data_IF_252601703068
#
_entry.id   IF_252601703068
#
_cell.length_a   1.000
_cell.length_b   1.000
_cell.length_c   1.000
_cell.angle_alpha   90.00
_cell.angle_beta   90.00
_cell.angle_gamma   90.00
#
_symmetry.space_group_name_H-M   'P 1'
#
loop_
_entity.id
_entity.type
_entity.pdbx_description
1 polymer ?
#
# COMPACT_ATOMS: atom_id res chain seq x y z
N UNK A 1 17.18 9.25 16.22
CA UNK A 1 16.07 8.83 15.37
C UNK A 1 14.75 9.37 15.51
N UNK A 2 14.13 8.81 16.87
CA UNK A 2 12.41 9.40 17.29
C UNK A 2 12.14 10.94 16.82
N UNK A 3 13.13 11.77 17.49
CA UNK A 3 13.04 13.19 17.08
C UNK A 3 12.77 13.66 16.03
N UNK A 4 13.47 13.17 14.90
CA UNK A 4 13.33 13.09 13.25
C UNK A 4 11.96 12.53 12.95
N UNK A 5 11.44 11.67 13.62
CA UNK A 5 10.46 10.89 12.82
C UNK A 5 8.98 12.20 13.35
N UNK A 6 8.85 12.15 14.54
CA UNK A 6 8.00 13.34 15.73
C UNK A 6 7.96 15.01 14.69
N UNK A 7 9.41 15.36 14.25
CA UNK A 7 9.68 16.24 13.49
C UNK A 7 9.39 16.34 12.20
N UNK A 8 9.19 15.11 11.08
CA UNK A 8 8.25 15.37 10.08
C UNK A 8 7.08 14.74 10.33
N UNK A 9 6.80 14.23 11.38
CA UNK A 9 5.18 13.73 11.54
C UNK A 9 4.11 15.87 11.46
N UNK A 10 5.29 15.92 12.42
CA UNK A 10 4.50 17.90 13.12
C UNK A 10 4.37 18.45 11.39
N UNK A 11 5.56 18.25 10.69
CA UNK A 11 5.58 19.54 9.65
C UNK A 11 4.55 18.79 8.36
N UNK A 12 4.50 17.67 8.43
CA UNK A 12 3.43 16.99 7.45
C UNK A 12 2.13 17.66 7.61
N UNK A 13 1.79 18.01 8.64
CA UNK A 13 0.24 18.98 8.92
C UNK A 13 0.18 20.12 8.01
N UNK A 14 1.67 20.85 7.87
CA UNK A 14 1.53 21.87 6.96
C UNK A 14 2.26 21.91 5.80
N UNK A 15 2.97 20.45 5.63
CA UNK A 15 3.52 20.33 4.34
C UNK A 15 3.86 18.72 4.24
N UNK A 16 1.92 18.48 3.91
CA UNK A 16 1.85 17.68 3.73
C UNK A 16 2.29 16.55 2.35
N UNK A 17 1.64 16.87 1.29
CA UNK A 17 2.55 16.37 -0.46
C UNK A 17 4.03 16.47 -0.19
N UNK A 18 4.78 17.79 0.51
CA UNK A 18 6.40 17.80 0.65
C UNK A 18 6.72 16.33 1.14
N UNK A 19 6.58 16.57 2.32
CA UNK A 19 6.54 14.94 3.45
C UNK A 19 6.38 13.81 2.80
N UNK A 20 5.45 13.33 2.16
CA UNK A 20 5.08 12.40 1.86
C UNK A 20 5.85 11.80 0.55
N UNK A 21 5.86 12.75 -0.67
CA UNK A 21 7.15 12.81 -1.34
C UNK A 21 8.32 12.83 -1.36
N UNK A 22 8.82 13.24 -0.21
CA UNK A 22 10.08 13.27 0.32
C UNK A 22 10.29 11.61 0.74
N UNK A 23 9.27 11.09 1.45
CA UNK A 23 9.17 9.33 2.42
C UNK A 23 9.21 8.66 0.86
N UNK A 24 8.26 9.03 0.22
CA UNK A 24 8.06 8.05 -1.39
C UNK A 24 9.67 8.30 -1.59
N UNK A 25 10.40 8.97 -2.01
CA UNK A 25 11.20 8.89 -3.08
C UNK A 25 12.45 8.17 -1.96
N UNK A 26 12.66 8.21 -0.70
CA UNK A 26 13.26 7.77 -0.02
C UNK A 26 12.84 6.09 -0.35
N UNK A 27 11.96 5.17 -0.34
CA UNK A 27 11.06 4.21 -0.47
C UNK A 27 11.55 4.00 -1.70
N UNK A 28 11.54 4.49 -3.21
CA UNK A 28 11.94 4.61 -4.57
C UNK A 28 13.85 4.32 -4.71
N UNK A 29 14.66 5.17 -3.54
CA UNK A 29 15.49 5.06 -4.38
C UNK A 29 16.41 3.62 -3.09
N UNK A 30 15.53 2.77 -2.51
CA UNK A 30 15.72 1.80 -2.15
C UNK A 30 16.51 0.47 -2.97
N UNK A 31 16.30 0.47 -4.17
CA UNK A 31 16.85 -0.29 -4.92
C UNK A 31 18.17 0.15 -5.63
N UNK A 32 18.52 1.33 -5.43
CA UNK A 32 19.91 2.18 -5.35
C UNK A 32 20.79 1.78 -4.91
N UNK A 33 20.42 1.32 -3.41
CA UNK A 33 21.08 1.01 -2.18
C UNK A 33 22.13 -0.37 -2.41
N UNK A 34 23.47 -0.24 -2.83
CA UNK A 34 24.32 -1.78 -2.61
C UNK A 34 24.51 -2.30 -1.69
N UNK A 35 23.87 -2.86 -0.77
CA UNK A 35 23.86 -3.40 0.41
C UNK A 35 24.64 -4.14 0.45
N UNK A 36 26.11 -4.18 0.84
CA UNK A 36 26.85 -5.59 1.30
C UNK A 36 26.90 -6.06 2.77
N UNK A 37 26.37 -6.95 2.83
CA UNK A 37 26.61 -7.70 4.15
C UNK A 37 25.76 -7.97 4.71
N UNK A 38 25.69 -8.99 6.11
CA UNK A 38 24.54 -9.10 6.84
C UNK A 38 24.31 -7.51 7.72
N UNK A 39 25.18 -6.96 8.31
CA UNK A 39 24.82 -6.13 9.34
C UNK A 39 24.19 -4.52 8.29
N UNK A 40 24.96 -4.64 7.20
CA UNK A 40 24.07 -3.57 6.31
C UNK A 40 22.98 -3.56 5.46
N UNK A 41 22.18 -4.98 5.69
CA UNK A 41 21.12 -5.55 5.38
C UNK A 41 19.83 -5.21 6.35
N UNK A 42 20.86 -5.53 7.66
CA UNK A 42 19.95 -5.29 9.23
C UNK A 42 19.20 -3.86 9.15
N UNK A 43 20.31 -3.04 9.06
CA UNK A 43 20.32 -1.96 9.12
C UNK A 43 19.28 -0.55 7.77
N UNK A 44 19.61 -1.57 6.43
CA UNK A 44 18.70 -0.92 5.63
C UNK A 44 17.13 -1.50 6.32
N UNK A 45 17.01 -2.92 6.21
CA UNK A 45 15.73 -2.66 6.59
C UNK A 45 14.97 -2.31 8.36
N UNK A 46 15.65 -1.89 9.40
CA UNK A 46 15.49 -0.70 10.26
C UNK A 46 15.15 0.95 9.75
N UNK A 47 15.98 1.16 8.61
CA UNK A 47 15.78 2.41 7.77
C UNK A 47 14.48 2.30 6.89
N UNK A 48 13.97 1.24 6.32
CA UNK A 48 12.72 1.11 5.44
C UNK A 48 11.58 0.95 7.10
N UNK A 49 11.47 0.24 8.18
CA UNK A 49 10.79 0.18 9.18
C UNK A 49 10.44 1.42 9.49
N UNK A 50 11.34 2.58 9.52
CA UNK A 50 11.12 4.17 10.12
C UNK A 50 10.87 4.80 9.00
N UNK A 51 10.88 4.66 7.84
CA UNK A 51 10.31 5.45 7.26
C UNK A 51 8.62 5.06 6.92
N UNK A 52 8.25 3.57 6.78
CA UNK A 52 6.92 3.72 6.98
C UNK A 52 6.21 3.81 7.88
N UNK A 53 7.05 3.95 9.33
CA UNK A 53 6.47 3.99 10.47
C UNK A 53 5.84 5.75 10.28
N UNK A 54 6.95 6.31 9.68
CA UNK A 54 6.57 7.67 9.79
C UNK A 54 5.83 8.29 8.85
N UNK A 55 5.33 7.41 7.44
CA UNK A 55 4.71 7.55 7.12
C UNK A 55 3.12 7.24 6.98
N UNK A 56 2.64 6.21 7.75
CA UNK A 56 1.33 5.73 8.63
C UNK A 56 1.35 6.76 9.29
N UNK A 57 2.13 7.63 10.48
CA UNK A 57 1.93 8.51 11.31
C UNK A 57 1.32 9.94 10.50
N UNK A 58 1.76 10.01 9.39
CA UNK A 58 1.96 11.64 8.59
C UNK A 58 0.45 11.13 7.75
N UNK A 59 0.08 9.80 7.33
CA UNK A 59 -1.28 9.58 7.08
C UNK A 59 -2.40 9.69 8.17
N UNK A 60 -2.37 9.46 9.51
CA UNK A 60 -3.13 9.21 10.33
C UNK A 60 -3.15 10.37 11.13
N UNK A 61 -2.39 11.43 10.81
CA UNK A 61 -2.23 12.98 11.62
C UNK A 61 -2.74 13.84 10.78
N UNK A 62 -3.30 13.87 9.04
CA UNK A 62 -3.54 14.51 8.40
C UNK A 62 -5.10 15.03 8.70
N UNK A 63 -4.90 16.80 8.65
CA UNK A 63 -6.49 16.97 8.61
C UNK A 63 -7.71 17.30 7.54
N UNK A 64 -8.55 17.01 8.03
CA UNK A 64 -9.68 16.54 6.66
C UNK A 64 -9.35 17.71 5.41
N UNK A 65 -9.21 18.73 5.50
CA UNK A 65 -9.57 20.09 4.52
C UNK A 65 -8.26 20.10 3.80
N UNK A 66 -7.88 19.32 2.87
CA UNK A 66 -6.24 19.91 2.66
C UNK A 66 -6.69 19.19 0.66
N UNK A 67 -7.47 19.05 0.51
CA UNK A 67 -8.03 18.29 -1.08
C UNK A 67 -7.12 19.14 -2.33
N UNK A 68 -6.22 19.08 -2.11
CA UNK A 68 -4.81 19.59 -3.63
C UNK A 68 -4.59 18.53 -4.92
N UNK A 69 -5.01 18.95 -5.81
CA UNK A 69 -4.79 18.21 -7.10
C UNK A 69 -3.77 17.18 -7.25
N UNK A 70 -2.59 17.83 -6.98
CA UNK A 70 -1.11 17.00 -6.51
C UNK A 70 -1.12 15.54 -5.69
N UNK A 71 -2.02 15.23 -4.57
CA UNK A 71 -2.22 14.16 -3.83
C UNK A 71 -2.19 13.00 -4.71
N UNK A 72 -2.91 12.92 -6.02
CA UNK A 72 -3.60 11.60 -6.54
C UNK A 72 -2.26 11.10 -7.01
N UNK A 73 -1.45 11.84 -7.69
CA UNK A 73 0.28 11.23 -7.95
C UNK A 73 0.76 10.95 -7.06
N UNK A 74 0.41 11.40 -5.79
CA UNK A 74 1.32 11.08 -4.83
C UNK A 74 0.44 10.45 -4.17
N UNK A 75 -0.22 9.51 -4.14
CA UNK A 75 -1.18 8.37 -3.66
C UNK A 75 -0.50 7.22 -4.81
N UNK A 76 -0.56 7.51 -6.00
CA UNK A 76 -0.08 6.60 -7.36
C UNK A 76 1.03 5.97 -7.22
N UNK A 77 1.98 7.25 -6.49
CA UNK A 77 3.76 6.72 -6.19
C UNK A 77 3.93 5.92 -5.37
N UNK A 78 3.33 6.39 -3.98
CA UNK A 78 3.06 5.68 -2.72
C UNK A 78 2.93 4.22 -2.91
N UNK A 79 1.37 3.87 -3.57
CA UNK A 79 0.70 2.71 -3.92
C UNK A 79 1.87 1.85 -4.95
N UNK A 80 2.41 1.97 -5.67
CA UNK A 80 3.65 1.30 -6.31
C UNK A 80 4.24 0.93 -5.32
N UNK A 81 4.70 1.85 -5.03
CA UNK A 81 6.58 1.24 -3.52
C UNK A 81 5.53 0.07 -2.89
N UNK A 82 4.57 0.28 -2.45
CA UNK A 82 3.68 -0.24 -0.80
C UNK A 82 3.36 -2.16 -1.49
N UNK A 83 3.25 -1.53 -2.79
CA UNK A 83 2.88 -3.21 -3.56
C UNK A 83 3.82 -3.77 -3.70
N UNK A 84 4.96 -2.99 -4.42
CA UNK A 84 6.38 -3.61 -4.95
C UNK A 84 6.87 -4.58 -3.64
N UNK A 85 6.36 -3.76 -1.90
CA UNK A 85 7.30 -4.52 -0.62
C UNK A 85 6.51 -5.45 -0.42
N UNK A 86 5.07 -5.91 -0.75
CA UNK A 86 4.15 -6.70 -0.40
C UNK A 86 4.51 -8.01 -1.14
N UNK A 87 4.92 -7.54 -2.53
CA UNK A 87 5.96 -8.75 -3.15
C UNK A 87 7.52 -8.78 -2.61
N UNK A 88 7.77 -8.45 -1.87
CA UNK A 88 9.27 -8.87 -1.99
C UNK A 88 9.63 -10.12 -0.95
N UNK A 89 10.24 -10.72 -1.83
CA UNK A 89 10.84 -12.12 -0.60
C UNK A 89 12.12 -11.94 0.28
N UNK A 90 11.96 -12.33 1.50
CA UNK A 90 13.72 -12.32 2.29
C UNK A 90 12.98 -13.75 3.41
N UNK A 91 14.69 -13.99 2.90
CA UNK A 91 14.89 -15.04 4.38
C UNK A 91 14.56 -14.76 5.61
N UNK A 92 14.71 -13.53 5.77
CA UNK A 92 14.30 -13.46 7.63
C UNK A 92 12.75 -13.04 8.01
N UNK A 93 12.09 -14.02 7.44
CA UNK A 93 11.04 -13.86 8.11
C UNK A 93 10.03 -13.17 9.56
N UNK A 94 10.96 -12.95 10.23
CA UNK A 94 10.28 -12.12 11.33
C UNK A 94 10.48 -10.53 10.95
N UNK A 95 11.75 -10.41 10.15
CA UNK A 95 11.50 -8.62 9.63
C UNK A 95 10.67 -8.50 8.73
N UNK A 96 10.04 -9.39 7.54
CA UNK A 96 9.57 -9.12 6.82
C UNK A 96 8.08 -9.64 6.89
N UNK A 97 7.45 -10.05 8.46
CA UNK A 97 6.61 -9.80 9.02
C UNK A 97 5.99 -8.00 9.45
N UNK A 98 7.26 -7.84 10.11
CA UNK A 98 7.23 -6.35 10.81
C UNK A 98 6.66 -5.16 9.42
N UNK A 99 7.58 -5.70 8.34
CA UNK A 99 7.57 -4.97 7.21
C UNK A 99 5.98 -5.21 6.46
N UNK A 100 5.73 -6.14 6.49
CA UNK A 100 4.00 -6.73 5.52
C UNK A 100 3.40 -5.58 6.50
N UNK A 101 3.20 -5.70 8.48
CA UNK A 101 2.28 -5.34 9.27
C UNK A 101 2.43 -3.50 8.90
N UNK A 102 3.49 -3.04 8.68
CA UNK A 102 3.92 -1.60 8.68
C UNK A 102 3.00 -1.06 7.31
N UNK A 103 3.59 -2.52 6.01
CA UNK A 103 2.93 -1.79 4.81
C UNK A 103 1.12 -1.85 4.65
N UNK A 104 0.48 -2.74 5.65
CA UNK A 104 -0.99 -2.99 5.97
C UNK A 104 -1.29 -1.07 6.81
N UNK A 105 -0.62 -1.24 7.95
CA UNK A 105 -1.07 -0.14 8.34
C UNK A 105 -0.51 1.42 7.33
N UNK A 106 -0.14 1.59 6.59
CA UNK A 106 0.15 2.57 5.72
C UNK A 106 -0.93 2.55 4.29
N UNK A 107 -1.20 1.43 4.32
CA UNK A 107 -2.34 1.17 3.25
C UNK A 107 -3.53 1.52 4.04
N UNK A 108 -4.02 0.88 4.90
CA UNK A 108 -4.89 1.21 5.75
C UNK A 108 -5.34 2.84 6.13
N UNK A 109 -4.11 3.58 6.65
CA UNK A 109 -4.01 4.67 6.51
C UNK A 109 -4.50 5.56 5.58
N UNK A 110 -4.29 5.34 4.23
CA UNK A 110 -4.03 5.67 2.66
C UNK A 110 -5.01 5.91 2.28
N UNK A 111 -5.95 4.57 2.52
CA UNK A 111 -7.38 4.24 2.02
C UNK A 111 -8.33 5.00 3.36
N UNK A 112 -7.78 5.50 4.34
CA UNK A 112 -9.03 6.04 5.04
C UNK A 112 -9.55 7.35 4.42
N UNK A 113 -8.17 8.28 3.86
CA UNK A 113 -8.18 9.69 3.13
C UNK A 113 -8.75 9.77 1.79
N UNK A 114 -7.71 8.74 1.12
CA UNK A 114 -7.72 8.69 -0.03
C UNK A 114 -8.29 7.51 -0.81
N UNK A 115 -9.57 6.93 -0.19
CA UNK A 115 -10.28 5.45 -0.36
C UNK A 115 -10.53 5.75 -1.92
N UNK A 116 -10.87 6.57 -2.84
CA UNK A 116 -11.12 6.38 -4.27
C UNK A 116 -9.96 6.15 -5.42
N UNK A 117 -8.63 6.72 -4.99
CA UNK A 117 -7.55 7.06 -5.71
C UNK A 117 -7.21 5.06 -5.27
N UNK A 118 -7.07 4.76 -3.87
CA UNK A 118 -6.65 3.27 -3.46
C UNK A 118 -7.55 2.64 -4.20
N UNK A 119 -8.88 2.53 -4.02
CA UNK A 119 -10.27 1.48 -4.93
C UNK A 119 -9.72 1.68 -6.25
N UNK A 120 -9.80 2.42 -6.76
CA UNK A 120 -9.73 2.15 -8.29
C UNK A 120 -8.83 1.46 -8.64
N UNK A 121 -7.65 1.51 -8.28
CA UNK A 121 -6.76 0.16 -8.62
C UNK A 121 -7.38 -1.10 -8.89
N UNK A 122 -8.48 -1.93 -8.03
CA UNK A 122 -9.48 -2.78 -7.67
C UNK A 122 -9.80 -3.34 -9.08
N UNK A 123 -10.97 -1.91 -9.74
CA UNK A 123 -11.49 -2.40 -11.09
C UNK A 123 -10.54 -2.79 -12.22
N UNK A 124 -9.39 -1.93 -12.54
CA UNK A 124 -8.45 -2.23 -13.27
C UNK A 124 -7.76 -3.32 -13.27
N UNK A 125 -7.75 -3.74 -11.48
CA UNK A 125 -6.64 -5.14 -12.15
C UNK A 125 -7.70 -6.42 -11.64
N UNK A 126 -8.93 -6.19 -11.93
CA UNK A 126 -9.77 -6.94 -12.31
C UNK A 126 -10.33 -7.52 -13.44
N UNK A 127 -9.98 -6.22 -14.23
CA UNK A 127 -10.67 -6.12 -15.67
C UNK A 127 -9.29 -6.32 -16.48
N UNK A 128 -7.66 -6.35 -16.20
CA UNK A 128 -6.88 -6.98 -16.63
C UNK A 128 -7.17 -8.60 -16.54
N UNK A 129 -6.92 -9.15 -15.23
CA UNK A 129 -7.03 -10.29 -14.66
C UNK A 129 -8.37 -11.05 -15.94
N UNK A 130 -9.11 -10.44 -16.67
CA UNK A 130 -10.30 -11.22 -16.98
C UNK A 130 -9.66 -11.27 -18.57
N UNK A 131 -8.69 -10.28 -18.85
CA UNK A 131 -7.66 -10.34 -20.13
C UNK A 131 -6.76 -11.55 -20.36
N UNK A 132 -5.94 -11.80 -19.13
CA UNK A 132 -5.03 -12.14 -19.45
C UNK A 132 -4.50 -13.14 -18.31
N UNK A 133 -3.96 -14.73 -18.45
CA UNK A 133 -3.93 -15.75 -17.75
C UNK A 133 -2.47 -15.73 -17.22
N UNK A 134 -2.15 -15.24 -17.42
CA UNK A 134 -0.24 -15.28 -17.33
C UNK A 134 -0.01 -14.18 -16.37
N UNK A 135 -0.82 -13.14 -16.34
CA UNK A 135 -0.40 -12.06 -15.69
C UNK A 135 -1.10 -12.31 -13.95
N UNK A 136 -0.15 -13.29 -13.36
CA UNK A 136 -0.43 -13.61 -11.56
C UNK A 136 -0.28 -12.37 -10.93
N UNK A 137 0.66 -11.63 -11.79
CA UNK A 137 1.07 -10.25 -10.57
C UNK A 137 0.14 -9.66 -10.28
N UNK A 138 -1.02 -9.39 -11.28
CA UNK A 138 -2.15 -8.45 -11.25
C UNK A 138 -3.22 -8.80 -9.72
N UNK A 139 -3.13 -10.70 -10.26
CA UNK A 139 -3.98 -10.95 -9.35
C UNK A 139 -3.52 -10.66 -7.73
N UNK A 140 -2.22 -10.66 -7.77
CA UNK A 140 -1.56 -10.41 -6.42
C UNK A 140 -1.70 -8.67 -5.50
N UNK A 141 -1.94 -7.86 -6.73
CA UNK A 141 -2.53 -6.72 -6.38
C UNK A 141 -3.94 -7.29 -6.02
N UNK A 142 -4.67 -7.72 -6.14
CA UNK A 142 -5.87 -7.66 -5.53
C UNK A 142 -5.95 -7.98 -4.02
N UNK A 143 -5.04 -8.50 -3.63
CA UNK A 143 -4.44 -8.41 -1.88
C UNK A 143 -4.49 -7.12 -1.14
N UNK A 144 -4.33 -6.21 -1.89
CA UNK A 144 -4.57 -4.76 -1.42
C UNK A 144 -5.82 -4.97 -0.66
N UNK A 145 -7.01 -5.76 -1.10
CA UNK A 145 -8.56 -5.39 -0.63
C UNK A 145 -7.95 -5.74 1.19
N UNK A 146 -7.23 -6.92 1.37
CA UNK A 146 -7.36 -7.32 2.91
C UNK A 146 -6.53 -5.85 3.74
N UNK A 147 -5.60 -5.08 3.05
CA UNK A 147 -5.60 -3.98 3.93
C UNK A 147 -6.21 -2.38 3.90
N UNK A 148 -7.11 -2.44 3.29
CA UNK A 148 -8.23 -1.30 3.46
C UNK A 148 -9.46 -1.16 3.93
N UNK A 149 -9.02 0.10 4.45
CA UNK A 149 -10.23 0.38 5.61
C UNK A 149 -11.77 0.47 4.32
N UNK A 150 -12.44 -0.50 4.83
CA UNK A 150 -13.62 -0.89 4.19
C UNK A 150 -14.57 -1.04 5.79
N UNK A 151 -15.61 0.11 5.64
CA UNK A 151 -16.83 0.05 5.64
C UNK A 151 -18.17 -0.90 4.84
N UNK A 152 -19.17 -0.99 5.87
CA UNK A 152 -20.23 -1.73 4.97
C UNK A 152 -20.60 -0.80 3.46
N UNK A 153 -20.28 0.26 3.76
CA UNK A 153 -20.46 0.77 2.47
C UNK A 153 -19.79 1.05 1.42
N UNK A 154 -18.52 1.10 1.52
CA UNK A 154 -17.21 0.53 0.65
C UNK A 154 -17.00 -1.03 0.35
N UNK A 155 -17.68 -1.77 1.47
CA UNK A 155 -17.27 -3.06 1.08
C UNK A 155 -18.43 -3.49 0.07
N UNK A 156 -19.93 -2.87 0.19
CA UNK A 156 -21.12 -3.10 -0.50
C UNK A 156 -20.88 -2.67 -1.96
N UNK A 157 -19.81 -1.40 -2.21
CA UNK A 157 -19.54 -0.87 -3.64
C UNK A 157 -18.53 -1.80 -4.02
N UNK A 158 -17.34 -2.61 -3.79
CA UNK A 158 -16.58 -3.55 -3.78
C UNK A 158 -16.82 -4.93 -4.33
N UNK A 159 -17.93 -5.48 -3.76
CA UNK A 159 -18.95 -6.44 -4.16
C UNK A 159 -19.58 -6.40 -5.12
N UNK A 160 -20.35 -5.26 -5.53
CA UNK A 160 -20.63 -4.71 -6.57
C UNK A 160 -20.05 -4.34 -8.41
N UNK A 161 -18.81 -4.05 -7.54
CA UNK A 161 -17.86 -4.05 -8.94
C UNK A 161 -17.31 -5.27 -9.28
N UNK A 162 -16.63 -6.53 -8.36
CA UNK A 162 -16.85 -8.03 -8.29
C UNK A 162 -17.78 -8.97 -9.53
N UNK A 163 -19.18 -8.18 -8.74
CA UNK A 163 -20.36 -9.10 -9.42
C UNK A 163 -20.66 -8.90 -11.11
N UNK A 164 -20.21 -7.08 -10.81
CA UNK A 164 -20.40 -6.35 -12.36
C UNK A 164 -19.61 -7.04 -13.36
N UNK A 165 -17.95 -7.86 -13.25
CA UNK A 165 -17.27 -8.20 -13.37
C UNK A 165 -17.48 -9.81 -13.37
N UNK A 166 -18.53 -10.43 -12.57
CA UNK A 166 -18.31 -11.74 -12.22
C UNK A 166 -18.02 -12.82 -13.31
N UNK A 167 -18.44 -12.78 -14.16
CA UNK A 167 -18.45 -13.70 -15.43
C UNK A 167 -17.66 -13.75 -16.67
N UNK A 168 -16.80 -12.55 -15.89
CA UNK A 168 -15.50 -12.18 -17.34
C UNK A 168 -14.43 -13.27 -16.46
N UNK A 169 -14.55 -13.07 -14.70
CA UNK A 169 -13.42 -13.28 -14.21
C UNK A 169 -13.25 -15.29 -14.11
N UNK A 170 -11.68 -15.21 -14.25
CA UNK A 170 -11.50 -16.64 -14.60
C UNK A 170 -10.99 -17.57 -12.70
N UNK A 171 -10.79 -18.96 -13.27
CA UNK A 171 -11.45 -19.30 -11.46
C UNK A 171 -10.03 -19.00 -10.70
N UNK A 172 -8.69 -19.24 -11.24
CA UNK A 172 -7.50 -18.38 -10.24
C UNK A 172 -8.09 -17.02 -9.97
N UNK A 173 -8.38 -16.51 -10.48
CA UNK A 173 -8.72 -14.82 -9.35
C UNK A 173 -9.61 -15.13 -8.97
N UNK A 174 -11.04 -16.41 -9.32
CA UNK A 174 -11.75 -16.23 -7.67
C UNK A 174 -11.12 -16.51 -6.91
N UNK A 175 -10.09 -17.66 -6.67
CA UNK A 175 -9.38 -17.90 -5.74
C UNK A 175 -9.40 -17.41 -4.96
N UNK A 176 -7.84 -16.74 -5.09
CA UNK A 176 -7.53 -15.53 -4.68
C UNK A 176 -8.81 -14.34 -4.00
N UNK A 177 -10.01 -13.47 -4.73
CA UNK A 177 -10.52 -12.85 -4.33
C UNK A 177 -11.68 -13.31 -3.06
N UNK A 178 -11.70 -15.06 -2.91
CA UNK A 178 -12.23 -15.54 -1.86
C UNK A 178 -11.65 -15.80 -0.61
N UNK A 179 -10.30 -16.06 -0.81
CA UNK A 179 -8.69 -15.88 0.28
C UNK A 179 -9.16 -14.63 0.90
N UNK A 180 -9.22 -13.58 -0.21
CA UNK A 180 -8.97 -11.71 -0.08
C UNK A 180 -10.39 -10.98 1.01
N UNK A 181 -11.41 -11.55 0.67
CA UNK A 181 -13.12 -11.68 1.23
C UNK A 181 -12.88 -12.14 2.48
N UNK A 182 -12.74 -13.66 2.42
CA UNK A 182 -12.71 -14.44 4.09
C UNK A 182 -11.73 -13.48 5.23
N UNK A 183 -10.97 -12.78 4.80
CA UNK A 183 -9.91 -12.51 5.66
C UNK A 183 -10.34 -11.06 5.98
N UNK A 184 -11.42 -10.30 5.71
CA UNK A 184 -11.33 -8.96 5.75
C UNK A 184 -12.76 -8.99 6.48
N UNK A 185 -13.64 -9.97 6.80
CA UNK A 185 -14.37 -9.60 7.53
C UNK A 185 -13.99 -10.81 9.15
#
# INVERSE_FOLDING_TARGET
>A
MERNKECLVNVSRYKFSLVISGLTKMLQNIDSMQVYGPDAERNFCDSLLIVLETLEKCLTCQPHDTSRLDETILVKNLLQELFRFMNLTSENGKMYNQLLLLVSQVLYALSTQYFNAVFNRIPNCLALAAQDESNVDQANELELIQHLNLDMRKLSRLILEICNRFRSLKKSTWLHLAVYLERVS
#
